data_IF_225721068266
#
_entry.id   IF_225721068266
#
_cell.length_a   1.000
_cell.length_b   1.000
_cell.length_c   1.000
_cell.angle_alpha   90.00
_cell.angle_beta   90.00
_cell.angle_gamma   90.00
#
_symmetry.space_group_name_H-M   'P 1'
#
loop_
_entity.id
_entity.type
_entity.pdbx_description
1 polymer ?
#
# COMPACT_ATOMS: atom_id res chain seq x y z
N UNK A 1 -9.67 21.62 -19.80
CA UNK A 1 -10.70 21.13 -18.98
C UNK A 1 -11.15 21.80 -17.53
N UNK A 2 -12.20 22.14 -17.55
CA UNK A 2 -12.45 22.77 -15.81
C UNK A 2 -12.58 21.79 -15.16
N UNK A 3 -11.79 21.65 -13.82
CA UNK A 3 -11.68 20.81 -12.63
C UNK A 3 -12.77 20.47 -12.40
N UNK A 4 -13.53 19.02 -12.29
CA UNK A 4 -14.63 18.18 -11.80
C UNK A 4 -14.47 17.93 -10.36
N UNK A 5 -15.06 18.89 -9.58
CA UNK A 5 -15.04 18.61 -7.84
C UNK A 5 -15.32 17.44 -7.42
N UNK A 6 -16.05 16.95 -8.23
CA UNK A 6 -17.14 15.44 -7.98
C UNK A 6 -16.18 14.18 -7.94
N UNK A 7 -14.91 14.19 -9.12
CA UNK A 7 -14.10 13.66 -8.82
C UNK A 7 -12.94 13.24 -8.00
N UNK A 8 -12.92 14.38 -7.31
CA UNK A 8 -11.86 14.43 -6.16
C UNK A 8 -12.62 14.29 -4.77
N UNK A 9 -13.96 14.74 -4.94
CA UNK A 9 -14.86 14.60 -3.42
C UNK A 9 -15.07 12.40 -3.63
N UNK A 10 -15.18 11.91 -4.62
CA UNK A 10 -15.16 10.65 -4.81
C UNK A 10 -14.35 9.76 -4.74
N UNK A 11 -12.91 10.15 -4.86
CA UNK A 11 -11.60 9.96 -4.60
C UNK A 11 -11.32 9.56 -2.87
N UNK A 12 -11.81 11.07 -2.46
CA UNK A 12 -12.18 11.10 -1.01
C UNK A 12 -13.09 9.69 0.10
N UNK A 13 -14.15 9.92 -0.72
CA UNK A 13 -14.99 8.59 -0.71
C UNK A 13 -14.58 7.53 -0.53
N UNK A 14 -13.61 7.06 -1.43
CA UNK A 14 -13.35 5.58 -2.05
C UNK A 14 -12.23 5.55 -0.93
N UNK A 15 -11.19 6.25 -0.56
CA UNK A 15 -9.94 6.14 0.19
C UNK A 15 -10.60 6.16 1.78
N UNK A 16 -11.68 6.61 2.00
CA UNK A 16 -12.27 6.26 3.25
C UNK A 16 -13.29 4.92 3.27
N UNK A 17 -13.93 4.74 2.26
CA UNK A 17 -13.86 3.27 2.15
C UNK A 17 -13.39 2.21 2.20
N UNK A 18 -12.06 2.39 1.98
CA UNK A 18 -11.33 1.38 2.17
C UNK A 18 -10.32 1.58 3.38
N UNK A 19 -9.91 2.84 4.07
CA UNK A 19 -9.76 3.17 5.32
C UNK A 19 -11.08 2.08 6.54
N UNK A 20 -12.09 2.55 6.35
CA UNK A 20 -13.36 1.84 7.22
C UNK A 20 -13.15 0.39 6.65
N UNK A 21 -12.83 -0.72 5.54
CA UNK A 21 -13.23 -2.16 5.55
C UNK A 21 -11.45 -2.45 6.14
N UNK A 22 -10.38 -1.90 6.24
CA UNK A 22 -8.99 -1.98 6.68
C UNK A 22 -9.01 -2.30 8.25
N UNK A 23 -10.11 -0.82 9.14
CA UNK A 23 -10.27 -1.54 10.00
C UNK A 23 -11.50 -2.07 10.66
N UNK A 24 -12.63 -2.24 9.85
CA UNK A 24 -13.31 -3.22 10.50
C UNK A 24 -12.27 -4.66 10.20
N UNK A 25 -11.32 -5.30 9.31
CA UNK A 25 -10.72 -6.22 9.34
C UNK A 25 -9.82 -6.90 10.74
N UNK A 26 -9.74 -5.32 11.77
CA UNK A 26 -8.35 -5.36 12.82
C UNK A 26 -9.45 -5.77 14.23
N UNK A 27 -10.99 -5.05 14.17
CA UNK A 27 -11.58 -5.54 15.36
C UNK A 27 -12.30 -6.76 14.81
N UNK A 28 -12.59 -7.36 16.16
CA UNK A 28 -13.02 -8.84 16.21
C UNK A 28 -15.10 -8.82 16.22
N UNK A 29 -15.16 -8.10 15.12
CA UNK A 29 -16.61 -8.13 14.64
C UNK A 29 -16.69 -9.09 13.90
N UNK A 30 -17.11 -10.88 14.98
CA UNK A 30 -17.22 -11.78 14.24
C UNK A 30 -18.65 -11.82 13.09
N UNK A 31 -18.14 -12.02 12.24
CA UNK A 31 -18.77 -11.73 10.52
C UNK A 31 -17.64 -12.35 9.47
N UNK A 32 -17.40 -13.71 9.10
CA UNK A 32 -16.91 -13.54 8.02
C UNK A 32 -17.30 -12.81 6.96
N UNK A 33 -18.60 -13.01 6.40
CA UNK A 33 -19.45 -12.10 5.74
C UNK A 33 -19.25 -10.71 6.03
N UNK A 34 -18.63 -9.88 7.23
CA UNK A 34 -18.53 -8.44 6.78
C UNK A 34 -17.39 -8.05 6.36
N UNK A 35 -16.08 -8.80 6.75
CA UNK A 35 -15.20 -8.68 6.48
C UNK A 35 -14.44 -8.98 4.99
N UNK A 36 -15.64 -9.92 4.25
CA UNK A 36 -15.01 -9.94 2.83
C UNK A 36 -15.69 -8.94 2.00
N UNK A 37 -17.06 -8.35 2.89
CA UNK A 37 -17.91 -7.78 2.12
C UNK A 37 -17.65 -6.18 2.04
N UNK A 38 -16.32 -5.56 2.65
CA UNK A 38 -16.17 -3.98 2.15
C UNK A 38 -15.57 -4.16 0.48
N UNK A 39 -15.85 -5.12 0.13
CA UNK A 39 -15.07 -4.66 -1.34
C UNK A 39 -14.41 -4.29 -1.91
N UNK A 40 -13.07 -3.81 -0.64
CA UNK A 40 -12.17 -2.97 -0.81
C UNK A 40 -11.60 -2.11 -2.40
N UNK A 41 -11.40 -3.80 -2.87
CA UNK A 41 -10.69 -3.71 -4.76
C UNK A 41 -11.12 -3.12 -5.26
N UNK A 42 -13.10 -3.44 -5.13
CA UNK A 42 -13.57 -2.39 -5.82
C UNK A 42 -13.91 -1.01 -5.70
N UNK A 43 -13.25 -0.55 -4.32
CA UNK A 43 -13.04 0.79 -4.27
C UNK A 43 -11.98 1.57 -4.52
N UNK A 44 -10.80 0.49 -4.43
CA UNK A 44 -9.28 0.94 -4.87
C UNK A 44 -9.33 0.82 -6.58
N UNK A 45 -9.72 0.02 -7.16
CA UNK A 45 -9.99 0.56 -8.74
C UNK A 45 -11.26 1.47 -9.53
N UNK A 46 -11.81 1.91 -8.11
CA UNK A 46 -12.51 3.42 -8.56
C UNK A 46 -11.53 4.57 -8.55
N UNK A 47 -10.55 4.47 -7.40
CA UNK A 47 -9.63 5.36 -6.63
C UNK A 47 -8.96 5.26 -7.87
N UNK A 48 -8.06 4.45 -8.13
CA UNK A 48 -6.79 4.21 -9.32
C UNK A 48 -7.55 5.07 -10.81
N UNK A 49 -8.94 4.22 -11.07
CA UNK A 49 -9.13 4.53 -12.75
C UNK A 49 -9.40 6.32 -12.41
N UNK A 50 -10.49 7.05 -11.21
CA UNK A 50 -10.71 8.56 -11.30
C UNK A 50 -9.11 9.40 -11.16
N UNK A 51 -8.06 8.37 -10.30
CA UNK A 51 -6.57 9.28 -10.45
C UNK A 51 -5.80 8.82 -12.01
N UNK A 52 -5.74 7.91 -12.86
CA UNK A 52 -5.87 7.88 -13.80
C UNK A 52 -5.95 8.83 -14.65
N UNK A 53 -7.96 8.98 -15.00
CA UNK A 53 -8.00 10.18 -16.01
C UNK A 53 -7.81 11.23 -15.49
N UNK A 54 -7.51 11.94 -14.18
CA UNK A 54 -7.21 13.48 -13.86
C UNK A 54 -5.80 13.33 -14.21
N UNK A 55 -4.63 12.57 -13.67
CA UNK A 55 -3.56 12.46 -13.89
C UNK A 55 -3.39 12.70 -16.06
N UNK A 56 -4.02 11.91 -16.51
CA UNK A 56 -3.85 11.86 -18.06
C UNK A 56 -4.43 13.27 -18.76
N UNK A 57 -5.75 13.83 -18.45
CA UNK A 57 -6.33 15.28 -18.35
C UNK A 57 -5.23 16.33 -18.24
N UNK A 58 -4.75 16.19 -16.82
CA UNK A 58 -3.83 17.28 -16.58
C UNK A 58 -2.31 17.44 -17.80
N UNK A 59 -2.22 16.41 -17.93
CA UNK A 59 -0.93 15.83 -18.46
C UNK A 59 -1.19 16.39 -20.34
N UNK A 60 -1.74 16.24 -20.36
CA UNK A 60 -2.45 16.60 -21.74
C UNK A 60 -2.84 18.31 -21.74
N UNK A 61 -3.26 19.02 -20.75
CA UNK A 61 -4.06 20.04 -20.82
C UNK A 61 -2.48 21.34 -20.84
N UNK A 62 -1.85 20.80 -19.73
CA UNK A 62 -0.56 21.32 -18.98
C UNK A 62 0.30 21.33 -20.18
N UNK A 63 0.72 20.34 -21.61
CA UNK A 63 1.41 19.93 -22.15
C UNK A 63 2.80 19.86 -21.64
N UNK A 64 2.99 19.19 -20.74
CA UNK A 64 3.99 18.77 -19.72
C UNK A 64 4.71 17.73 -20.40
N UNK A 65 5.82 17.02 -20.19
CA UNK A 65 6.57 16.38 -20.51
C UNK A 65 6.22 15.49 -19.22
N UNK A 66 6.32 13.67 -20.11
CA UNK A 66 5.79 12.99 -18.91
C UNK A 66 7.31 12.67 -17.81
N UNK A 67 8.49 12.67 -18.61
CA UNK A 67 9.71 13.09 -17.94
C UNK A 67 9.56 13.86 -16.68
N UNK A 68 8.84 15.41 -16.87
CA UNK A 68 9.21 16.32 -15.84
C UNK A 68 7.60 15.27 -15.00
N UNK A 69 6.86 15.59 -15.12
CA UNK A 69 5.77 15.10 -14.35
C UNK A 69 6.55 14.19 -13.54
N UNK A 70 7.23 12.65 -14.21
CA UNK A 70 7.32 11.25 -13.06
C UNK A 70 8.56 12.13 -12.04
N UNK A 71 9.47 13.16 -12.54
CA UNK A 71 10.63 13.05 -11.87
C UNK A 71 9.56 13.51 -10.71
N UNK A 72 8.86 15.23 -10.42
CA UNK A 72 8.31 15.59 -9.57
C UNK A 72 7.49 14.52 -8.67
N UNK A 73 7.02 13.77 -9.29
CA UNK A 73 6.36 12.56 -8.69
C UNK A 73 7.22 11.70 -7.73
N UNK A 74 8.34 11.34 -8.11
CA UNK A 74 9.39 10.69 -7.12
C UNK A 74 9.57 11.28 -6.44
N UNK A 75 10.66 12.47 -6.57
CA UNK A 75 10.94 13.60 -5.26
C UNK A 75 9.86 14.10 -4.45
N UNK A 76 8.59 13.70 -4.52
CA UNK A 76 7.81 14.00 -3.80
C UNK A 76 7.01 12.57 -2.81
N UNK A 77 7.06 11.37 -3.65
CA UNK A 77 6.37 10.19 -2.63
C UNK A 77 7.94 9.30 -2.13
N UNK A 78 9.24 9.43 -3.00
CA UNK A 78 10.07 8.33 -2.93
C UNK A 78 11.15 9.12 -1.24
N UNK A 79 10.72 10.06 -0.98
CA UNK A 79 11.96 10.09 -0.21
C UNK A 79 11.04 9.59 1.37
N UNK A 80 9.95 9.79 1.06
CA UNK A 80 8.70 9.61 2.60
C UNK A 80 8.50 8.16 2.64
N UNK A 81 8.28 7.61 1.61
CA UNK A 81 8.28 6.26 0.95
C UNK A 81 9.60 5.87 1.95
N UNK A 82 10.93 6.30 1.82
CA UNK A 82 11.97 5.63 2.89
C UNK A 82 12.31 6.53 3.81
N UNK A 83 11.76 7.26 4.02
CA UNK A 83 11.57 7.71 5.35
C UNK A 83 11.24 6.36 6.02
N UNK A 84 9.29 6.43 5.87
CA UNK A 84 8.83 4.97 6.55
C UNK A 84 9.38 3.51 6.36
N UNK A 85 9.67 3.32 5.19
CA UNK A 85 10.62 2.35 5.11
C UNK A 85 11.86 2.16 6.18
N UNK A 86 12.42 2.64 6.41
CA UNK A 86 13.77 3.31 7.60
C UNK A 86 13.13 2.88 8.97
N UNK A 87 12.30 3.37 9.20
CA UNK A 87 11.43 3.42 10.55
C UNK A 87 10.72 1.73 10.49
N UNK A 88 10.39 1.15 9.42
CA UNK A 88 9.34 -0.05 9.54
C UNK A 88 10.62 -1.40 9.59
N UNK A 89 11.86 -1.11 9.36
CA UNK A 89 13.02 -1.59 9.43
C UNK A 89 13.27 -1.85 10.56
N UNK A 90 13.51 -0.49 10.98
CA UNK A 90 14.03 -0.56 12.42
C UNK A 90 12.92 -1.46 13.87
N UNK A 91 11.74 -1.24 13.25
CA UNK A 91 10.65 -1.63 14.71
C UNK A 91 10.62 -3.01 13.94
N UNK A 92 10.54 -3.38 12.69
CA UNK A 92 10.26 -5.19 12.53
C UNK A 92 10.24 -6.67 13.25
N UNK A 93 11.69 -6.23 14.14
CA UNK A 93 11.97 -7.19 14.99
C UNK A 93 10.57 -7.37 16.22
N UNK A 94 10.35 -5.68 16.40
CA UNK A 94 9.45 -5.62 17.49
C UNK A 94 7.77 -6.00 16.95
N UNK A 95 7.77 -5.33 15.88
CA UNK A 95 6.51 -5.92 15.06
C UNK A 95 6.24 -7.18 15.59
N UNK A 96 7.54 -7.88 14.84
CA UNK A 96 7.11 -9.46 15.10
C UNK A 96 6.85 -9.79 16.33
N UNK A 97 7.20 -9.56 17.37
CA UNK A 97 7.06 -10.18 18.67
C UNK A 97 5.98 -9.49 19.18
N UNK A 98 5.30 -8.31 18.80
CA UNK A 98 4.02 -7.83 19.06
C UNK A 98 2.52 -8.84 18.08
N UNK A 99 3.03 -9.04 17.08
CA UNK A 99 2.01 -9.77 16.17
C UNK A 99 2.25 -11.48 16.82
N UNK A 100 3.25 -11.78 17.62
CA UNK A 100 3.17 -13.10 17.83
C UNK A 100 2.74 -13.36 18.71
N UNK A 101 2.38 -12.33 19.95
CA UNK A 101 2.09 -12.22 21.37
C UNK A 101 0.75 -11.83 21.41
N UNK A 102 0.20 -11.29 19.83
CA UNK A 102 -1.26 -10.51 19.94
C UNK A 102 -2.58 -12.07 19.84
N UNK A 103 -3.75 -11.70 20.55
CA UNK A 103 -4.83 -12.40 20.15
C UNK A 103 -5.16 -13.35 18.51
N UNK A 104 -5.62 -13.88 18.61
CA UNK A 104 -5.77 -14.45 17.30
C UNK A 104 -6.84 -14.05 16.70
N UNK A 105 -6.44 -13.28 15.59
CA UNK A 105 -7.32 -12.67 14.29
C UNK A 105 -6.94 -12.77 13.01
N UNK A 106 -8.38 -12.87 11.95
CA UNK A 106 -8.00 -13.06 10.58
C UNK A 106 -6.49 -12.70 10.26
N UNK A 107 -5.97 -12.12 10.36
CA UNK A 107 -4.81 -11.60 9.23
C UNK A 107 -3.26 -11.74 10.50
N UNK A 108 -3.98 -12.26 11.56
CA UNK A 108 -2.45 -12.76 12.56
C UNK A 108 -1.50 -13.43 11.68
N UNK A 109 -1.34 -14.99 11.29
CA UNK A 109 -0.88 -15.72 10.87
C UNK A 109 -0.06 -15.20 9.55
N UNK A 110 -0.96 -13.90 8.43
CA UNK A 110 0.02 -13.70 7.69
C UNK A 110 0.63 -12.53 7.64
N UNK A 111 0.23 -11.77 8.90
CA UNK A 111 1.42 -10.95 9.88
C UNK A 111 2.23 -11.35 10.39
N UNK A 112 2.50 -12.69 10.78
CA UNK A 112 3.35 -13.00 11.37
C UNK A 112 4.26 -13.59 9.97
N UNK A 113 3.97 -14.17 9.37
CA UNK A 113 4.56 -14.92 8.46
C UNK A 113 5.58 -13.67 7.20
N UNK A 114 4.36 -12.51 6.56
CA UNK A 114 5.21 -11.68 6.44
C UNK A 114 6.44 -10.87 6.99
N UNK A 115 6.70 -10.87 8.25
CA UNK A 115 6.97 -10.07 9.36
C UNK A 115 8.46 -11.44 9.16
N UNK A 116 8.37 -12.89 9.57
CA UNK A 116 9.46 -13.76 9.38
C UNK A 116 10.39 -13.66 8.13
N UNK A 117 9.81 -13.38 6.72
CA UNK A 117 10.14 -13.30 5.80
C UNK A 117 11.15 -12.14 5.46
N UNK A 118 10.34 -10.72 5.96
CA UNK A 118 11.39 -9.73 6.11
C UNK A 118 12.35 -9.83 6.81
N UNK A 119 12.74 -10.38 7.32
CA UNK A 119 13.84 -10.46 8.44
C UNK A 119 14.95 -11.99 7.95
N UNK A 120 13.84 -12.49 7.78
CA UNK A 120 14.86 -13.58 7.07
C UNK A 120 15.29 -13.31 5.87
N UNK A 121 14.97 -12.29 5.08
CA UNK A 121 15.69 -12.12 3.66
C UNK A 121 15.68 -10.56 3.54
N UNK A 122 15.99 -10.19 5.07
CA UNK A 122 16.37 -8.49 5.32
C UNK A 122 16.87 -8.14 3.82
N UNK A 123 18.23 -8.53 3.71
CA UNK A 123 19.21 -7.88 2.76
C UNK A 123 18.23 -7.93 1.50
N UNK A 124 17.94 -8.97 1.01
CA UNK A 124 17.40 -9.17 -0.25
C UNK A 124 15.72 -7.83 -0.46
N UNK A 125 14.63 -7.81 0.40
CA UNK A 125 13.87 -7.59 0.30
C UNK A 125 14.36 -5.68 0.49
N UNK A 126 15.21 -5.31 0.90
CA UNK A 126 16.00 -3.72 1.64
C UNK A 126 16.62 -3.11 0.11
N UNK A 127 17.56 -4.47 -0.83
CA UNK A 127 17.96 -4.02 -1.71
C UNK A 127 16.46 -3.39 -3.14
N UNK A 128 15.83 -4.36 -2.89
CA UNK A 128 14.64 -4.41 -3.83
C UNK A 128 14.00 -3.00 -3.19
N UNK A 129 13.29 -2.70 -2.10
CA UNK A 129 12.82 -1.81 -1.78
C UNK A 129 13.29 -0.37 -2.10
N UNK A 130 14.61 0.00 -1.75
CA UNK A 130 15.87 1.05 -2.36
C UNK A 130 15.58 1.39 -3.79
N UNK A 131 15.35 0.53 -4.52
CA UNK A 131 15.27 0.31 -5.74
C UNK A 131 14.06 0.53 -6.40
N UNK A 132 13.11 0.60 -5.61
CA UNK A 132 11.48 0.67 -5.63
C UNK A 132 10.90 -0.19 -6.68
N UNK A 133 11.69 -1.68 -6.93
CA UNK A 133 11.12 -2.50 -7.48
C UNK A 133 10.70 -4.14 -6.88
N UNK A 134 10.32 -3.73 -5.71
CA UNK A 134 9.90 -5.00 -4.68
C UNK A 134 8.71 -5.38 -5.29
N UNK A 135 7.86 -4.63 -5.87
CA UNK A 135 6.03 -5.29 -6.22
C UNK A 135 6.50 -5.93 -7.96
N UNK A 136 7.76 -6.07 -8.29
CA UNK A 136 8.37 -6.37 -9.47
C UNK A 136 9.00 -8.29 -9.38
N UNK A 137 9.32 -8.38 -8.34
CA UNK A 137 9.96 -9.65 -7.77
C UNK A 137 8.79 -10.56 -7.67
N UNK A 138 8.99 -11.61 -8.69
CA UNK A 138 8.04 -12.82 -7.86
C UNK A 138 7.80 -13.59 -6.56
N UNK A 139 6.95 -14.27 -6.07
CA UNK A 139 6.97 -14.36 -5.12
C UNK A 139 7.81 -16.22 -4.64
N UNK A 140 8.39 -16.68 -6.05
CA UNK A 140 8.70 -17.85 -5.83
C UNK A 140 10.25 -17.57 -5.93
N UNK A 141 10.84 -16.23 -5.69
CA UNK A 141 11.89 -16.09 -5.58
C UNK A 141 12.51 -15.39 -4.47
N UNK A 142 11.38 -14.13 -3.80
CA UNK A 142 11.76 -13.64 -2.70
C UNK A 142 10.09 -13.97 -1.96
N UNK A 143 9.70 -14.55 -1.33
CA UNK A 143 8.68 -14.43 -0.61
C UNK A 143 7.89 -13.01 0.10
N UNK A 144 6.86 -12.73 -0.49
CA UNK A 144 5.85 -11.52 0.67
C UNK A 144 6.79 -10.54 -0.21
N UNK A 145 7.82 -10.46 -0.83
CA UNK A 145 8.38 -9.17 -1.36
C UNK A 145 7.24 -7.54 -1.42
N UNK A 146 5.82 -7.84 -1.72
CA UNK A 146 5.31 -6.58 -1.67
C UNK A 146 4.80 -6.27 -0.80
N UNK A 147 5.36 -6.94 0.41
CA UNK A 147 4.59 -6.82 1.83
C UNK A 147 5.53 -6.34 2.58
N UNK A 148 6.83 -7.33 2.66
CA UNK A 148 8.14 -6.83 3.37
C UNK A 148 8.26 -5.35 3.89
N UNK A 149 8.33 -5.65 5.30
CA UNK A 149 7.98 -4.07 6.29
C UNK A 149 7.22 -2.89 5.97
N UNK A 150 6.67 -2.72 4.64
CA UNK A 150 5.53 -1.59 4.30
C UNK A 150 4.05 -2.68 4.01
N UNK A 151 4.14 -3.63 3.89
CA UNK A 151 2.61 -4.05 4.16
C UNK A 151 1.73 -4.44 5.64
#
# INVERSE_FOLDING_TARGET
MKHIKEYDALRGLMALWVLLGHWASTVPIHNVLFQRRFFNEYAVDVFIILSGFAITTLILAKQESYKAYITRRFFRIFPAYLFYLAISMMLAEWALGLWSGSPSGSMQSARIEIAQDSLTYFGAHTFFHLLGLHSLVPPALLPNSDFAFLG
#
